data_IF_426752886636
#
_entry.id   IF_426752886636
#
_cell.length_a   1.000
_cell.length_b   1.000
_cell.length_c   1.000
_cell.angle_alpha   90.00
_cell.angle_beta   90.00
_cell.angle_gamma   90.00
#
_symmetry.space_group_name_H-M   'P 1'
#
loop_
_entity.id
_entity.type
_entity.pdbx_description
1 polymer ?
#
# COMPACT_ATOMS: atom_id res chain seq x y z
N UNK A 1 -12.26 21.10 -21.48
CA UNK A 1 -14.08 20.45 -20.41
C UNK A 1 -12.86 18.89 -20.20
N UNK A 2 -12.84 18.74 -18.94
CA UNK A 2 -13.44 19.23 -17.55
C UNK A 2 -11.76 18.87 -17.05
N UNK A 3 -11.39 19.65 -15.81
CA UNK A 3 -10.69 20.14 -14.59
C UNK A 3 -11.12 18.53 -14.43
N UNK A 4 -9.63 17.82 -13.82
CA UNK A 4 -9.73 16.47 -12.69
C UNK A 4 -7.88 16.40 -12.40
N UNK A 5 -7.53 17.96 -12.22
CA UNK A 5 -5.85 18.12 -11.43
C UNK A 5 -6.39 18.67 -10.38
N UNK A 6 -7.59 17.80 -9.19
CA UNK A 6 -7.85 18.39 -7.75
C UNK A 6 -8.28 17.47 -7.74
N UNK A 7 -8.17 16.26 -7.44
CA UNK A 7 -7.70 15.03 -6.48
C UNK A 7 -6.82 14.59 -5.55
N UNK A 8 -5.01 15.34 -5.73
CA UNK A 8 -4.41 14.95 -5.28
C UNK A 8 -3.96 15.87 -4.39
N UNK A 9 -4.75 16.76 -3.78
CA UNK A 9 -4.74 18.11 -2.98
C UNK A 9 -5.71 17.56 -1.53
N UNK A 10 -6.69 16.46 -1.60
CA UNK A 10 -7.44 16.08 -0.39
C UNK A 10 -7.37 15.10 0.63
N UNK A 11 -5.39 15.14 0.80
CA UNK A 11 -4.55 13.77 1.67
C UNK A 11 -4.09 14.82 2.33
N UNK A 12 -4.51 16.33 2.51
CA UNK A 12 -3.89 17.33 3.35
C UNK A 12 -5.13 18.15 3.80
N UNK A 13 -5.07 18.22 5.18
CA UNK A 13 -5.57 19.23 5.74
C UNK A 13 -7.50 18.96 6.11
N UNK A 14 -7.71 18.54 6.96
CA UNK A 14 -8.79 18.87 8.25
C UNK A 14 -8.78 20.81 7.96
N UNK A 15 -9.29 21.51 8.21
CA UNK A 15 -9.35 22.56 8.49
C UNK A 15 -9.91 23.75 9.43
N UNK A 16 -9.40 25.10 10.11
CA UNK A 16 -9.78 25.53 10.87
C UNK A 16 -9.47 27.29 9.76
N UNK A 17 -10.33 28.30 9.90
CA UNK A 17 -10.46 29.70 9.47
C UNK A 17 -9.46 30.37 10.44
N UNK A 18 -8.75 31.34 9.66
CA UNK A 18 -8.20 32.72 9.88
C UNK A 18 -7.44 33.08 11.58
N UNK A 19 -6.03 32.94 10.76
CA UNK A 19 -5.44 33.90 11.46
C UNK A 19 -4.20 34.54 10.38
N UNK A 20 -4.12 35.25 9.87
CA UNK A 20 -3.16 35.97 8.75
C UNK A 20 -1.58 36.15 9.60
N UNK A 21 -0.83 35.39 9.96
CA UNK A 21 0.68 35.47 10.01
C UNK A 21 1.38 34.29 8.94
N UNK A 22 1.46 34.64 7.89
CA UNK A 22 2.49 33.20 6.25
C UNK A 22 3.63 32.94 7.34
N UNK A 23 3.18 31.66 8.37
CA UNK A 23 4.33 31.02 8.28
C UNK A 23 4.76 30.36 7.13
N UNK A 24 5.62 31.06 6.47
CA UNK A 24 6.60 30.61 5.77
C UNK A 24 6.70 28.69 6.04
N UNK A 25 6.53 28.02 5.48
CA UNK A 25 7.00 26.67 5.84
C UNK A 25 8.21 26.63 5.64
N UNK A 26 9.66 26.31 6.62
CA UNK A 26 10.73 26.51 7.06
C UNK A 26 10.79 24.58 5.72
N UNK A 27 11.89 25.25 4.81
CA UNK A 27 12.32 24.11 3.61
C UNK A 27 13.12 22.85 4.89
N UNK A 28 11.83 21.63 5.07
CA UNK A 28 12.87 20.64 6.07
C UNK A 28 13.85 20.20 4.74
N UNK A 29 14.97 20.10 5.23
CA UNK A 29 16.15 19.90 4.54
C UNK A 29 16.39 18.59 3.77
N UNK A 30 16.44 18.82 2.97
CA UNK A 30 16.28 17.88 1.10
C UNK A 30 17.54 17.48 1.65
N UNK A 31 17.91 16.18 2.60
CA UNK A 31 19.61 15.32 2.23
C UNK A 31 19.21 13.92 1.44
N UNK A 32 18.02 13.27 1.61
CA UNK A 32 17.91 11.90 1.74
C UNK A 32 18.03 11.37 0.43
N UNK A 33 17.81 12.41 -0.91
CA UNK A 33 17.16 11.05 -1.98
C UNK A 33 17.67 10.23 -2.39
N UNK A 34 19.25 10.34 -2.49
CA UNK A 34 20.24 9.14 -3.23
C UNK A 34 20.55 7.67 -2.31
N UNK A 35 20.45 8.18 -1.09
CA UNK A 35 20.52 7.10 -0.12
C UNK A 35 19.44 6.31 0.30
N UNK A 36 18.21 6.93 -0.16
CA UNK A 36 16.93 6.15 -0.20
C UNK A 36 16.62 5.40 -1.14
N UNK A 37 17.22 5.78 -2.04
CA UNK A 37 16.95 5.39 -3.68
C UNK A 37 18.05 3.91 -3.65
N UNK A 38 19.34 4.14 -2.87
CA UNK A 38 20.33 2.65 -2.76
C UNK A 38 20.05 1.54 -2.29
N UNK A 39 19.33 2.35 -0.62
CA UNK A 39 18.09 1.41 -0.19
C UNK A 39 16.93 1.10 -0.41
N UNK A 40 16.52 1.17 -1.23
CA UNK A 40 15.16 0.85 -1.50
C UNK A 40 15.72 -0.38 -2.86
N UNK A 41 16.55 -0.22 -3.39
CA UNK A 41 16.96 -0.99 -4.85
C UNK A 41 18.17 -2.06 -4.10
N UNK A 42 18.40 -2.30 -2.80
CA UNK A 42 19.39 -3.10 -2.45
C UNK A 42 18.66 -4.62 -1.72
N UNK A 43 17.33 -4.15 -1.06
CA UNK A 43 16.95 -4.99 -0.38
C UNK A 43 15.95 -5.72 -0.86
N UNK A 44 15.15 -6.88 -1.08
CA UNK A 44 14.02 -7.77 -0.73
C UNK A 44 12.89 -6.66 -0.13
N UNK A 45 12.04 -5.78 -0.12
CA UNK A 45 10.97 -5.54 0.57
C UNK A 45 9.88 -6.17 0.71
N UNK A 46 9.53 -6.79 1.92
CA UNK A 46 7.71 -6.90 2.51
C UNK A 46 6.91 -6.14 2.11
N UNK A 47 6.00 -6.70 1.58
CA UNK A 47 5.19 -5.99 1.68
C UNK A 47 3.85 -6.12 2.40
N UNK A 48 3.77 -5.45 3.43
CA UNK A 48 2.47 -5.62 4.33
C UNK A 48 1.09 -4.99 3.64
N UNK A 49 1.11 -4.40 3.12
CA UNK A 49 -0.42 -3.92 2.50
C UNK A 49 -0.03 -3.45 0.95
N UNK A 50 -1.24 -3.86 0.31
CA UNK A 50 -1.20 -3.66 -0.84
C UNK A 50 -2.95 -3.69 -1.52
N UNK A 51 -3.37 -2.40 -1.79
CA UNK A 51 -4.20 -2.37 -2.97
C UNK A 51 -4.27 -1.69 -3.71
N UNK A 52 -5.33 -2.29 -4.53
CA UNK A 52 -4.91 -1.88 -6.33
C UNK A 52 -6.49 -1.95 -6.84
N UNK A 53 -6.94 -1.08 -7.72
CA UNK A 53 -8.16 -1.31 -8.18
C UNK A 53 -8.29 0.00 -9.03
N UNK A 54 -9.21 -0.31 -10.43
CA UNK A 54 -9.78 0.47 -11.35
C UNK A 54 -11.30 0.86 -10.70
N UNK A 55 -11.46 2.21 -11.02
CA UNK A 55 -12.61 2.95 -11.23
C UNK A 55 -13.84 2.04 -12.41
N UNK A 56 -14.98 2.18 -12.06
CA UNK A 56 -15.96 2.26 -13.17
C UNK A 56 -15.87 3.34 -13.84
N UNK A 57 -16.16 3.18 -15.39
CA UNK A 57 -15.79 4.40 -16.81
C UNK A 57 -17.33 5.40 -16.39
N UNK A 58 -18.28 5.09 -15.98
CA UNK A 58 -19.30 6.47 -15.72
C UNK A 58 -19.39 6.57 -13.93
N UNK A 59 -18.81 7.83 -13.75
CA UNK A 59 -18.31 8.25 -12.13
C UNK A 59 -20.02 8.88 -11.58
N UNK A 60 -20.38 9.45 -12.48
CA UNK A 60 -21.80 10.69 -12.35
C UNK A 60 -22.37 9.97 -11.51
N UNK A 61 -23.10 9.23 -11.31
CA UNK A 61 -24.26 8.16 -10.61
C UNK A 61 -23.85 8.33 -9.51
N UNK A 62 -25.30 9.05 -8.52
CA UNK A 62 -25.09 8.93 -6.92
C UNK A 62 -24.74 7.92 -5.95
N UNK A 63 -25.12 7.14 -6.58
CA UNK A 63 -24.50 5.41 -5.94
C UNK A 63 -23.15 5.73 -6.10
N UNK A 64 -22.05 5.86 -7.12
CA UNK A 64 -20.76 5.34 -7.25
C UNK A 64 -20.54 6.70 -6.63
N UNK A 65 -20.70 7.81 -6.24
CA UNK A 65 -20.06 9.04 -5.68
C UNK A 65 -20.15 8.47 -4.35
N UNK A 66 -21.07 7.97 -3.45
CA UNK A 66 -21.19 7.45 -2.19
C UNK A 66 -20.48 6.16 -1.65
N UNK A 67 -19.93 4.95 -2.86
CA UNK A 67 -19.05 4.46 -2.67
C UNK A 67 -17.66 5.03 -2.89
N UNK A 68 -17.56 5.92 -3.90
CA UNK A 68 -16.23 6.18 -4.09
C UNK A 68 -16.07 7.17 -2.35
N UNK A 69 -16.68 7.72 -1.79
CA UNK A 69 -16.42 8.44 -0.41
C UNK A 69 -15.91 7.13 0.58
N UNK A 70 -16.65 6.42 0.87
CA UNK A 70 -16.94 5.10 1.63
C UNK A 70 -15.49 4.41 1.48
N UNK A 71 -15.02 4.21 0.17
CA UNK A 71 -13.55 3.97 -0.55
C UNK A 71 -12.66 4.99 -0.08
N UNK A 72 -12.60 6.29 0.04
CA UNK A 72 -11.82 7.25 0.13
C UNK A 72 -11.78 6.86 1.95
N UNK A 73 -12.75 7.00 2.26
CA UNK A 73 -12.67 6.63 4.02
C UNK A 73 -12.44 5.66 4.49
N UNK A 74 -12.08 3.89 3.86
CA UNK A 74 -11.62 3.46 4.24
C UNK A 74 -10.38 3.10 4.05
N UNK A 75 -9.45 3.74 2.83
CA UNK A 75 -8.23 4.35 2.57
C UNK A 75 -7.64 4.96 3.92
N UNK A 76 -8.47 6.48 3.89
CA UNK A 76 -7.56 6.55 5.33
C UNK A 76 -7.72 6.04 6.15
N UNK A 77 -8.62 5.06 6.97
CA UNK A 77 -7.94 4.19 8.34
C UNK A 77 -7.35 3.44 8.09
N UNK A 78 -7.33 2.25 6.72
CA UNK A 78 -6.21 1.87 6.00
C UNK A 78 -4.64 2.36 6.87
N UNK A 79 -4.57 3.46 6.06
CA UNK A 79 -3.47 4.51 6.49
C UNK A 79 -3.20 4.49 7.72
N UNK A 80 -3.85 4.88 8.58
CA UNK A 80 -4.10 5.42 9.95
C UNK A 80 -3.42 4.11 10.77
N UNK A 81 -4.29 3.04 10.54
CA UNK A 81 -4.33 1.79 11.42
C UNK A 81 -3.20 1.49 11.36
N UNK A 82 -2.66 1.18 9.62
CA UNK A 82 -1.41 1.23 9.42
C UNK A 82 0.18 1.60 10.23
N UNK A 83 -0.08 2.81 9.83
CA UNK A 83 0.98 3.49 10.77
C UNK A 83 0.91 3.17 12.02
N UNK A 84 -0.25 3.61 12.61
CA UNK A 84 0.22 3.06 14.67
C UNK A 84 0.36 1.00 14.52
N UNK A 85 -0.09 0.21 13.83
CA UNK A 85 0.32 -1.14 13.71
C UNK A 85 2.01 -1.01 13.59
N UNK A 86 2.55 -0.17 12.60
CA UNK A 86 3.71 -0.62 12.36
C UNK A 86 4.69 0.03 13.88
N UNK A 87 4.07 1.38 14.48
CA UNK A 87 4.71 1.71 15.90
C UNK A 87 5.25 0.83 16.63
N UNK A 88 3.94 -0.17 16.67
CA UNK A 88 3.92 -1.85 17.40
C UNK A 88 4.66 -2.17 17.43
N UNK A 89 4.65 -2.96 16.24
CA UNK A 89 5.64 -3.77 15.49
C UNK A 89 7.19 -3.84 15.80
N UNK A 90 7.34 -1.65 15.72
CA UNK A 90 8.98 -1.54 16.00
C UNK A 90 8.91 -1.95 17.72
N UNK A 91 8.20 -1.33 18.51
CA UNK A 91 8.23 -1.59 19.63
C UNK A 91 8.40 -3.11 20.13
N UNK A 92 7.35 -4.07 19.61
CA UNK A 92 7.76 -5.51 19.52
C UNK A 92 8.79 -5.66 18.95
N UNK A 93 9.90 -5.90 20.19
CA UNK A 93 11.51 -6.37 19.21
C UNK A 93 11.10 -7.63 19.23
N UNK A 94 11.17 -7.56 16.92
CA UNK A 94 10.55 -9.04 17.06
C UNK A 94 11.57 -10.18 17.36
N UNK A 95 12.66 -9.68 17.16
CA UNK A 95 14.04 -10.97 17.12
C UNK A 95 13.55 -11.40 19.09
N UNK A 96 13.47 -10.62 19.84
CA UNK A 96 13.68 -10.47 21.65
C UNK A 96 12.49 -11.25 22.05
N UNK A 97 11.43 -10.51 21.52
CA UNK A 97 9.81 -11.07 22.05
C UNK A 97 9.51 -12.34 20.94
N UNK A 98 10.15 -12.66 20.02
CA UNK A 98 9.87 -14.26 19.40
C UNK A 98 10.50 -15.23 20.07
N UNK A 99 11.88 -15.36 20.64
CA UNK A 99 12.38 -15.36 21.12
C UNK A 99 11.61 -15.74 22.81
N UNK A 100 11.43 -14.45 23.51
CA UNK A 100 10.96 -15.10 24.10
C UNK A 100 9.31 -15.88 24.53
N UNK A 101 8.20 -15.59 23.15
CA UNK A 101 6.92 -16.50 23.29
C UNK A 101 7.63 -18.10 22.59
N UNK A 102 8.35 -18.31 21.75
CA UNK A 102 8.92 -19.59 21.58
C UNK A 102 9.83 -20.25 22.47
N UNK A 103 10.10 -19.50 23.67
CA UNK A 103 10.81 -20.25 25.19
C UNK A 103 12.17 -20.61 25.23
N UNK A 104 12.53 -19.64 23.86
CA UNK A 104 14.61 -19.60 23.57
C UNK A 104 14.91 -19.15 24.36
N UNK A 105 14.61 -17.93 25.15
CA UNK A 105 15.29 -17.16 26.23
C UNK A 105 14.27 -16.45 27.47
N UNK A 106 14.61 -16.89 28.90
CA UNK A 106 13.87 -17.15 29.88
C UNK A 106 14.12 -15.08 30.35
N UNK A 107 13.25 -14.77 30.12
CA UNK A 107 12.96 -12.73 30.60
C UNK A 107 12.34 -12.70 32.07
N UNK A 108 12.19 -11.38 32.82
CA UNK A 108 11.30 -11.33 34.03
C UNK A 108 10.18 -11.39 33.07
N UNK A 109 8.71 -11.83 34.02
CA UNK A 109 7.74 -11.68 33.54
C UNK A 109 7.07 -10.62 33.27
N UNK A 110 7.37 -9.48 33.76
CA UNK A 110 6.31 -8.66 32.89
C UNK A 110 6.88 -7.83 31.41
N UNK A 111 7.84 -8.50 31.25
CA UNK A 111 8.67 -8.26 29.77
C UNK A 111 7.98 -9.85 28.71
N UNK A 112 8.08 -10.91 29.37
CA UNK A 112 7.06 -12.30 28.97
C UNK A 112 5.78 -11.20 28.32
N UNK A 113 4.80 -11.05 29.66
CA UNK A 113 3.70 -10.61 29.12
C UNK A 113 3.18 -9.31 28.75
N UNK A 114 4.53 -8.66 28.39
CA UNK A 114 4.20 -7.04 27.25
C UNK A 114 4.19 -7.80 26.14
N UNK A 115 5.21 -8.93 25.63
CA UNK A 115 5.30 -9.38 24.34
C UNK A 115 4.04 -10.16 23.92
N UNK A 116 3.48 -11.02 25.02
CA UNK A 116 2.31 -11.66 24.44
C UNK A 116 0.92 -10.64 24.12
N UNK A 117 0.83 -9.66 25.15
CA UNK A 117 -0.20 -7.92 25.13
C UNK A 117 0.48 -7.36 23.70
N UNK A 118 1.81 -7.37 23.45
CA UNK A 118 1.95 -6.49 22.09
C UNK A 118 1.41 -7.71 20.49
N UNK A 119 2.09 -9.21 20.95
CA UNK A 119 1.64 -10.07 19.44
C UNK A 119 -0.33 -9.90 19.48
N UNK A 120 -0.97 -10.19 20.38
CA UNK A 120 -2.56 -10.28 20.29
C UNK A 120 -2.58 -8.71 19.55
N UNK A 121 -2.41 -7.76 20.28
CA UNK A 121 -2.78 -6.44 19.86
C UNK A 121 -2.39 -6.20 18.49
N UNK A 122 -0.94 -6.51 18.04
CA UNK A 122 -0.65 -7.15 16.39
C UNK A 122 -1.39 -7.20 15.24
N UNK A 123 -2.15 -9.09 16.22
CA UNK A 123 -2.66 -9.69 15.19
C UNK A 123 -4.03 -9.30 15.16
N UNK A 124 -4.97 -8.44 16.60
CA UNK A 124 -6.08 -7.79 16.37
C UNK A 124 -6.23 -6.37 15.06
N UNK A 125 -5.15 -5.76 15.30
CA UNK A 125 -5.32 -4.97 14.07
C UNK A 125 -4.62 -5.44 12.82
N UNK A 126 -4.15 -6.57 12.38
CA UNK A 126 -4.34 -6.93 11.05
C UNK A 126 -5.04 -8.07 10.77
N UNK A 127 -6.09 -8.41 11.64
CA UNK A 127 -7.46 -9.05 11.34
C UNK A 127 -8.47 -7.61 10.92
N UNK A 128 -8.23 -6.60 11.99
CA UNK A 128 -8.83 -5.15 11.51
C UNK A 128 -8.66 -4.55 9.79
N UNK A 129 -7.75 -4.50 9.81
CA UNK A 129 -7.11 -4.30 8.47
C UNK A 129 -7.30 -5.05 7.08
N UNK A 130 -7.32 -6.09 7.35
CA UNK A 130 -7.52 -7.30 6.77
C UNK A 130 -9.30 -7.03 6.09
N UNK A 131 -10.04 -7.07 7.39
CA UNK A 131 -11.56 -7.21 7.05
C UNK A 131 -11.92 -5.30 6.15
N UNK A 132 -11.17 -4.30 6.73
CA UNK A 132 -11.05 -3.21 5.86
C UNK A 132 -10.86 -3.45 4.23
N UNK A 133 -9.86 -3.95 3.92
CA UNK A 133 -9.25 -4.10 2.80
C UNK A 133 -10.66 -4.63 2.18
N UNK A 134 -11.03 -6.38 2.42
CA UNK A 134 -11.88 -6.56 1.65
C UNK A 134 -13.79 -6.02 2.01
N UNK A 135 -13.98 -5.39 2.79
CA UNK A 135 -15.12 -4.02 2.91
C UNK A 135 -14.56 -3.22 1.59
N UNK A 136 -13.58 -2.71 1.04
CA UNK A 136 -13.15 -1.69 0.18
C UNK A 136 -13.54 -2.25 -0.88
N UNK A 137 -13.07 -3.76 -1.15
CA UNK A 137 -13.27 -4.67 -2.41
C UNK A 137 -14.49 -4.79 -2.68
N UNK A 138 -15.07 -5.00 -1.99
CA UNK A 138 -16.37 -5.02 -1.72
C UNK A 138 -17.30 -3.47 -2.43
N UNK A 139 -16.93 -2.56 -1.67
CA UNK A 139 -17.39 -1.49 -2.89
C UNK A 139 -17.35 -1.18 -3.94
N UNK A 140 -15.94 -1.23 -4.24
CA UNK A 140 -15.47 -1.43 -5.25
C UNK A 140 -15.84 -1.89 -6.28
N UNK A 141 -16.48 -3.46 -6.20
CA UNK A 141 -17.10 -4.80 -7.46
C UNK A 141 -18.07 -4.23 -7.09
N UNK A 142 -18.90 -3.44 -6.14
CA UNK A 142 -20.47 -2.97 -5.98
C UNK A 142 -20.83 -2.07 -7.59
N UNK A 143 -19.99 -1.15 -7.55
CA UNK A 143 -20.56 0.08 -8.35
C UNK A 143 -19.24 -0.20 -10.31
N UNK A 144 -19.15 -1.13 -10.26
CA UNK A 144 -18.56 -2.52 -11.01
C UNK A 144 -16.80 -1.46 -11.51
N UNK A 145 -16.30 -1.20 -10.46
CA UNK A 145 -14.67 -1.12 -10.52
C UNK A 145 -14.10 -2.35 -10.90
N UNK A 146 -13.27 -2.55 -10.75
CA UNK A 146 -11.98 -3.62 -10.91
C UNK A 146 -10.96 -4.08 -9.98
N UNK A 147 -10.88 -5.12 -8.89
CA UNK A 147 -10.08 -4.58 -7.94
C UNK A 147 -8.83 -6.12 -8.71
N UNK A 148 -7.92 -5.48 -8.58
CA UNK A 148 -6.59 -6.27 -9.02
C UNK A 148 -6.13 -7.57 -7.69
N UNK A 149 -5.94 -8.24 -8.13
CA UNK A 149 -5.61 -9.41 -6.75
C UNK A 149 -3.99 -9.14 -6.32
N UNK A 150 -4.34 -8.91 -4.86
CA UNK A 150 -3.54 -8.05 -3.79
C UNK A 150 -2.75 -9.23 -2.36
N UNK A 151 -1.80 -8.71 -1.57
CA UNK A 151 -0.79 -9.69 -1.20
C UNK A 151 -2.20 -10.36 -0.21
N UNK A 152 -3.55 -9.57 0.37
CA UNK A 152 -4.65 -9.16 1.87
C UNK A 152 -5.78 -10.49 1.10
N UNK A 153 -5.22 -10.81 0.05
CA UNK A 153 -6.70 -12.07 -0.52
C UNK A 153 -6.25 -13.25 0.21
N UNK A 154 -4.94 -13.64 1.01
CA UNK A 154 -4.64 -14.62 1.38
C UNK A 154 -4.01 -14.98 2.79
N UNK A 155 -4.27 -16.15 3.08
CA UNK A 155 -3.25 -16.34 4.73
C UNK A 155 -2.32 -16.79 3.97
N UNK A 156 -1.07 -16.53 4.13
CA UNK A 156 0.17 -17.64 3.70
C UNK A 156 1.60 -17.26 5.18
N UNK A 157 2.02 -18.46 4.96
CA UNK A 157 2.68 -18.06 5.52
C UNK A 157 4.56 -17.89 5.20
N UNK A 158 4.41 -17.20 3.81
CA UNK A 158 5.29 -16.38 2.68
C UNK A 158 4.83 -14.84 3.11
N UNK A 159 5.50 -13.79 2.84
CA UNK A 159 4.75 -12.62 2.38
C UNK A 159 5.27 -12.36 1.38
N UNK A 160 4.36 -11.13 0.70
CA UNK A 160 4.64 -10.44 -0.66
C UNK A 160 5.81 -9.63 -0.72
N UNK A 161 6.91 -9.50 -1.36
CA UNK A 161 7.56 -8.78 -1.98
C UNK A 161 7.30 -8.04 -2.96
N UNK A 162 8.70 -6.73 -2.85
CA UNK A 162 8.91 -6.03 -4.16
C UNK A 162 10.02 -5.95 -3.97
N UNK A 163 10.89 -5.75 -5.45
CA UNK A 163 12.55 -6.07 -5.42
C UNK A 163 12.85 -5.02 -7.04
N UNK A 164 12.66 -3.79 -6.09
CA UNK A 164 12.78 -2.56 -7.16
C UNK A 164 13.95 -2.80 -8.42
N UNK A 165 15.12 -3.21 -8.29
CA UNK A 165 16.20 -3.67 -9.04
C UNK A 165 16.01 -4.96 -10.12
N UNK A 166 15.19 -5.76 -9.74
CA UNK A 166 14.50 -6.61 -10.57
C UNK A 166 13.85 -6.63 -11.34
N UNK A 167 12.76 -5.24 -10.88
CA UNK A 167 11.43 -4.99 -11.80
C UNK A 167 10.41 -5.65 -11.95
N UNK A 168 10.27 -6.19 -10.48
CA UNK A 168 8.93 -6.76 -10.23
C UNK A 168 8.51 -6.75 -8.41
N UNK A 169 7.57 -7.23 -8.68
CA UNK A 169 6.14 -7.54 -7.37
C UNK A 169 6.03 -9.13 -7.73
N UNK A 170 6.65 -9.94 -6.62
CA UNK A 170 6.21 -10.89 -6.25
C UNK A 170 4.66 -11.44 -4.40
N UNK A 171 3.55 -12.06 -5.43
CA UNK A 171 2.82 -12.81 -4.47
C UNK A 171 2.75 -14.21 -4.29
N UNK A 172 3.49 -14.46 -2.97
CA UNK A 172 3.75 -15.99 -2.85
C UNK A 172 2.22 -17.04 -3.10
N UNK A 173 1.31 -16.12 -2.65
CA UNK A 173 0.11 -17.02 -3.22
C UNK A 173 -0.80 -16.10 -3.66
N UNK A 174 -1.12 -16.46 -5.31
CA UNK A 174 -2.31 -16.83 -5.86
C UNK A 174 -2.15 -16.93 -7.06
N UNK A 175 -3.39 -17.52 -7.70
CA UNK A 175 -3.30 -17.73 -9.10
C UNK A 175 -4.53 -17.88 -9.34
N UNK A 176 -5.54 -17.57 -9.93
CA UNK A 176 -7.13 -18.02 -10.07
C UNK A 176 -7.27 -19.19 -10.42
N UNK A 177 -7.40 -20.30 -10.20
CA UNK A 177 -7.70 -21.65 -10.30
C UNK A 177 -6.41 -22.05 -10.94
N UNK A 178 -6.67 -23.52 -10.11
CA UNK A 178 -5.48 -24.42 -10.81
C UNK A 178 -5.86 -25.27 -11.62
N UNK A 179 -5.11 -24.94 -12.57
CA UNK A 179 -5.49 -26.61 -13.29
C UNK A 179 -4.91 -27.89 -11.95
N UNK A 180 -5.71 -28.11 -11.78
CA UNK A 180 -5.67 -29.57 -10.63
C UNK A 180 -4.96 -29.29 -9.25
N UNK A 181 -5.74 -28.17 -8.61
CA UNK A 181 -5.28 -28.03 -7.18
C UNK A 181 -4.59 -27.00 -6.43
N UNK A 182 -3.52 -27.28 -7.22
CA UNK A 182 -2.05 -26.45 -7.05
C UNK A 182 -2.30 -24.74 -6.78
N UNK A 183 -1.83 -24.23 -5.91
CA UNK A 183 -1.91 -22.86 -5.76
C UNK A 183 -0.81 -22.28 -6.27
N UNK A 184 -0.51 -21.74 -7.37
CA UNK A 184 0.50 -21.29 -8.09
C UNK A 184 0.55 -19.68 -7.73
N UNK A 185 1.82 -19.11 -7.44
CA UNK A 185 2.46 -17.75 -7.20
C UNK A 185 2.06 -16.82 -8.10
N UNK A 186 1.25 -15.48 -7.40
CA UNK A 186 1.42 -14.56 -8.86
C UNK A 186 2.58 -14.13 -8.52
N UNK A 187 3.27 -13.08 -9.77
CA UNK A 187 4.37 -12.55 -9.94
C UNK A 187 3.56 -10.86 -11.22
N UNK A 188 4.09 -10.01 -10.58
CA UNK A 188 4.01 -9.27 -11.69
C UNK A 188 5.21 -8.08 -12.10
N UNK A 189 5.59 -8.34 -13.29
CA UNK A 189 6.72 -7.53 -13.72
C UNK A 189 6.54 -6.71 -14.13
N UNK A 190 7.44 -5.01 -13.99
CA UNK A 190 7.28 -3.66 -13.87
C UNK A 190 8.23 -4.00 -15.27
N UNK A 191 7.63 -3.43 -16.90
CA UNK A 191 8.79 -3.15 -17.32
C UNK A 191 8.79 -1.22 -17.38
N UNK A 192 10.32 -0.84 -17.97
CA UNK A 192 10.72 0.52 -18.18
C UNK A 192 10.30 1.26 -16.73
N UNK A 193 10.91 0.72 -15.62
CA UNK A 193 10.98 1.33 -14.49
C UNK A 193 11.63 2.85 -14.55
N UNK A 194 10.60 3.81 -14.10
CA UNK A 194 11.54 5.00 -14.73
C UNK A 194 11.19 5.79 -13.11
N UNK A 195 12.40 6.35 -12.20
CA UNK A 195 12.35 6.91 -11.08
C UNK A 195 12.69 8.51 -11.20
N UNK A 196 11.94 9.37 -10.87
CA UNK A 196 12.33 11.04 -10.65
C UNK A 196 11.75 11.09 -9.53
N UNK A 197 13.06 11.98 -9.07
CA UNK A 197 13.43 12.58 -7.55
C UNK A 197 12.80 13.80 -8.37
N UNK A 198 11.82 14.18 -7.33
CA UNK A 198 11.02 15.33 -6.52
C UNK A 198 11.28 15.85 -5.58
N UNK A 199 11.05 17.52 -5.20
CA UNK A 199 11.41 17.81 -3.70
C UNK A 199 11.09 17.40 -2.69
N UNK A 200 9.66 16.52 -2.91
CA UNK A 200 8.99 15.98 -0.88
C UNK A 200 8.78 14.68 -1.46
N UNK A 201 8.78 14.01 -2.55
CA UNK A 201 9.00 12.77 -3.03
C UNK A 201 9.08 11.81 -4.07
N UNK A 202 9.68 10.77 -3.75
CA UNK A 202 10.60 9.65 -5.19
C UNK A 202 9.03 9.59 -6.40
N UNK A 203 9.26 9.74 -7.91
CA UNK A 203 7.72 9.18 -8.49
C UNK A 203 8.61 8.07 -8.67
N UNK A 204 7.55 6.88 -9.23
CA UNK A 204 7.83 5.35 -9.55
C UNK A 204 6.70 5.70 -10.84
N UNK A 205 7.23 5.75 -12.08
CA UNK A 205 6.57 5.32 -13.13
C UNK A 205 6.98 3.71 -13.87
N UNK A 206 5.58 3.15 -13.88
CA UNK A 206 5.64 1.56 -14.02
C UNK A 206 5.24 1.01 -15.04
N UNK A 207 4.98 0.06 -16.03
CA UNK A 207 4.32 -0.59 -16.42
C UNK A 207 4.03 -2.02 -16.13
N UNK A 208 3.08 -2.63 -16.03
CA UNK A 208 2.62 -3.74 -15.81
C UNK A 208 2.23 -5.06 -16.84
N UNK A 209 3.11 -5.44 -17.69
CA UNK A 209 2.18 -6.35 -18.80
C UNK A 209 1.13 -7.24 -18.64
N UNK A 210 0.48 -7.61 -18.94
CA UNK A 210 -0.63 -8.75 -19.29
C UNK A 210 -1.23 -9.94 -18.10
N UNK A 211 -0.67 -9.61 -16.76
CA UNK A 211 -1.00 -10.24 -15.52
C UNK A 211 -1.78 -9.86 -14.70
N UNK A 212 -2.57 -8.46 -15.19
CA UNK A 212 -3.34 -8.04 -14.11
C UNK A 212 -4.64 -8.11 -15.25
N UNK A 213 -5.11 -8.32 -16.24
CA UNK A 213 -6.13 -8.64 -17.43
C UNK A 213 -5.53 -8.23 -18.61
N UNK A 214 -6.60 -7.78 -19.69
CA UNK A 214 -6.16 -7.62 -21.06
C UNK A 214 -5.82 -6.44 -20.89
N UNK A 215 -4.18 -6.05 -20.98
CA UNK A 215 -4.45 -4.51 -20.99
C UNK A 215 -2.75 -4.26 -21.25
N UNK A 216 -2.55 -2.93 -21.23
CA UNK A 216 -1.48 -2.47 -20.58
C UNK A 216 -1.89 -1.70 -19.62
N UNK A 217 -1.07 -1.74 -18.10
CA UNK A 217 -1.31 -0.96 -17.02
C UNK A 217 -0.06 -0.11 -16.81
N UNK A 218 -0.47 0.94 -16.83
CA UNK A 218 0.57 2.15 -16.04
C UNK A 218 0.42 2.37 -14.87
N UNK A 219 1.10 2.62 -13.93
CA UNK A 219 0.91 3.36 -12.33
C UNK A 219 2.19 4.37 -12.30
N UNK A 220 1.47 5.65 -11.67
CA UNK A 220 2.39 6.56 -11.50
C UNK A 220 2.02 6.83 -9.75
N UNK A 221 3.23 6.31 -8.98
CA UNK A 221 3.36 6.72 -7.85
C UNK A 221 4.36 7.00 -7.08
N UNK A 222 3.94 7.96 -6.45
CA UNK A 222 4.46 8.60 -5.14
C UNK A 222 5.33 7.66 -3.59
N UNK A 223 6.64 7.91 -3.76
CA UNK A 223 6.87 6.98 -2.67
C UNK A 223 7.41 8.10 -1.77
N UNK A 224 7.44 7.37 -0.23
CA UNK A 224 7.13 8.11 0.72
C UNK A 224 8.18 7.64 2.06
N UNK A 225 9.24 8.19 2.45
CA UNK A 225 9.69 7.70 3.06
C UNK A 225 9.57 8.01 4.47
N UNK A 226 8.46 6.63 5.62
CA UNK A 226 8.04 7.54 6.78
C UNK A 226 9.51 6.87 8.01
N UNK A 227 9.01 6.83 9.17
CA UNK A 227 10.20 6.86 10.64
C UNK A 227 10.33 5.01 10.15
N UNK A 228 9.08 4.03 10.17
CA UNK A 228 9.09 3.13 10.07
C UNK A 228 8.47 2.30 8.50
N UNK A 229 8.40 2.65 7.76
CA UNK A 229 7.96 2.25 6.79
C UNK A 229 7.97 3.18 5.36
N UNK A 230 8.48 2.53 4.70
CA UNK A 230 8.08 3.09 2.75
C UNK A 230 6.64 2.97 2.25
N UNK A 231 6.14 4.25 2.24
CA UNK A 231 4.76 3.91 1.30
C UNK A 231 4.69 4.58 -0.03
N UNK A 232 4.03 3.26 -1.02
CA UNK A 232 4.07 3.75 -2.48
C UNK A 232 2.33 4.18 -2.84
N UNK A 233 1.94 5.24 -2.88
CA UNK A 233 0.68 5.47 -3.67
C UNK A 233 1.04 6.38 -4.74
N UNK A 234 -0.37 6.08 -5.61
CA UNK A 234 -0.74 7.07 -6.46
C UNK A 234 -1.61 6.66 -7.20
N UNK A 235 -1.82 6.25 -9.19
CA UNK A 235 -2.70 6.36 -10.17
C UNK A 235 -2.22 4.87 -10.37
N UNK A 236 -3.47 4.45 -10.78
CA UNK A 236 -3.06 3.10 -11.64
C UNK A 236 -3.84 3.24 -12.83
N UNK A 237 -3.13 3.11 -14.03
CA UNK A 237 -3.68 3.57 -15.39
C UNK A 237 -4.35 2.09 -16.21
N UNK A 238 -5.27 1.88 -16.41
CA UNK A 238 -5.23 0.76 -17.71
C UNK A 238 -5.67 1.15 -18.89
N UNK A 239 -4.68 1.17 -19.71
CA UNK A 239 -4.54 1.69 -21.50
C UNK A 239 -4.85 0.50 -22.21
N UNK A 240 -5.87 0.55 -23.07
CA UNK A 240 -6.71 -0.21 -24.26
C UNK A 240 -6.28 0.54 -25.16
N UNK A 241 -6.91 -0.27 -26.55
CA UNK A 241 -7.00 0.30 -27.67
C UNK A 241 -8.13 1.15 -28.16
N UNK A 242 -9.13 1.10 -27.20
CA UNK A 242 -10.27 2.14 -27.14
C UNK A 242 -10.38 2.69 -25.72
N UNK A 243 -9.78 2.83 -24.77
CA UNK A 243 -9.73 3.76 -23.52
C UNK A 243 -8.77 3.63 -23.00
N UNK A 244 -8.87 4.54 -21.85
CA UNK A 244 -7.53 5.01 -20.62
C UNK A 244 -9.22 4.61 -19.35
N UNK A 245 -8.71 3.89 -18.62
CA UNK A 245 -9.36 3.38 -17.41
C UNK A 245 -8.62 4.04 -16.10
N UNK A 246 -8.70 4.86 -14.93
CA UNK A 246 -8.07 5.11 -14.13
C UNK A 246 -9.05 4.26 -12.91
N UNK A 247 -7.78 4.55 -12.15
CA UNK A 247 -7.89 3.72 -10.52
C UNK A 247 -6.60 4.05 -9.69
N UNK A 248 -6.50 3.74 -8.65
CA UNK A 248 -5.83 3.77 -7.23
C UNK A 248 -4.64 2.60 -7.63
N UNK A 249 -3.68 2.60 -7.11
CA UNK A 249 -2.18 1.63 -6.19
C UNK A 249 -2.00 2.40 -5.00
N UNK A 250 -2.14 1.69 -3.83
CA UNK A 250 -1.26 1.97 -3.09
C UNK A 250 -0.20 0.50 -1.97
N UNK A 251 0.77 0.68 -1.57
CA UNK A 251 1.40 -0.28 -0.86
C UNK A 251 2.44 0.31 0.25
N UNK A 252 2.31 -0.35 0.87
CA UNK A 252 3.11 -0.27 2.11
C UNK A 252 4.14 -1.10 2.65
N UNK A 253 5.67 -0.69 2.77
CA UNK A 253 6.84 -1.70 3.73
C UNK A 253 7.03 -1.65 4.77
N UNK A 254 7.80 -2.20 5.33
CA UNK A 254 8.16 -2.35 6.70
C UNK A 254 9.85 -1.71 6.51
N UNK A 255 10.44 -0.96 7.07
CA UNK A 255 11.61 -0.67 7.21
C UNK A 255 12.33 -1.63 8.51
#
# INVERSE_FOLDING_TARGET
MIKFLTLLFILSSCGLERNDKQIKPKPVQVVQSSQTLDQLNQEKQEIDIMVAFLWPQDLDQPQIQKAIKNIISIGRFLRSQGDLRLEKLHTYNKYECEAVLIGDITVEPEIEDLCYDLSDEIDEMALTLFSKVQEMKKEVLSIKGEWLDTFHDVTVDEKAYIELNKDYIFFPALGATTNNGEVTPMSYEIKNTELSVQPEFIQLNANWPNKLGAGEYQAEMAIRVQKYSTVFQGELNLITSSQTRQGLIYWQVLK
#
